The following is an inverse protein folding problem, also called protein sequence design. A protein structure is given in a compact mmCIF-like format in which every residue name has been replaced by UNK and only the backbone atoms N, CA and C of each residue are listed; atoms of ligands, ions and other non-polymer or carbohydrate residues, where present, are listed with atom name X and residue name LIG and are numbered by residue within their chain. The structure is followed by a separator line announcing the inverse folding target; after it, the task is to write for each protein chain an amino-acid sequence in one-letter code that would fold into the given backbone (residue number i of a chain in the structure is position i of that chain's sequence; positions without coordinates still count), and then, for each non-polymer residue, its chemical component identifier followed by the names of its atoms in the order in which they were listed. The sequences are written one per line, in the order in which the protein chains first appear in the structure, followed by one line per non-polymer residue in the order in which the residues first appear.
data_IF_270281537057
#
_entry.id   IF_270281537057
#
_cell.length_a   1.000
_cell.length_b   1.000
_cell.length_c   1.000
_cell.angle_alpha   90.00
_cell.angle_beta   90.00
_cell.angle_gamma   90.00
#
_symmetry.space_group_name_H-M   'P 1'
#
loop_
_entity.id
_entity.type
_entity.pdbx_description
1 polymer ?
#
# COMPACT_ATOMS: atom_id res chain seq x y z
N UNK A 1 -11.46 22.68 -18.35
CA UNK A 1 -10.95 21.39 -18.69
C UNK A 1 -9.95 21.47 -19.70
N UNK A 2 -9.01 20.63 -19.70
CA UNK A 2 -8.07 20.84 -20.71
C UNK A 2 -8.23 20.35 -22.50
N UNK A 3 -9.30 20.13 -22.55
CA UNK A 3 -10.15 19.46 -23.63
C UNK A 3 -8.99 18.33 -23.76
N UNK A 4 -8.68 17.52 -22.91
CA UNK A 4 -7.65 16.28 -23.14
C UNK A 4 -8.81 15.10 -23.56
N UNK A 5 -8.80 14.61 -25.19
CA UNK A 5 -9.15 13.48 -25.10
C UNK A 5 -9.65 11.98 -25.16
N UNK A 6 -8.19 11.74 -24.49
CA UNK A 6 -7.57 10.66 -24.22
C UNK A 6 -6.91 10.43 -22.87
N UNK A 7 -7.16 9.56 -21.65
CA UNK A 7 -6.77 9.54 -20.61
C UNK A 7 -6.53 8.13 -20.54
N UNK A 8 -4.55 7.84 -19.70
CA UNK A 8 -4.58 6.69 -20.12
C UNK A 8 -3.94 6.30 -18.65
N UNK A 9 -4.34 5.63 -17.72
CA UNK A 9 -4.04 4.85 -16.48
C UNK A 9 -3.33 3.33 -16.80
N UNK A 10 -2.36 3.61 -15.93
CA UNK A 10 -1.78 2.55 -16.00
C UNK A 10 -1.87 0.81 -15.61
N UNK A 11 -3.09 1.01 -14.61
CA UNK A 11 -3.08 -0.71 -14.24
C UNK A 11 -4.80 -0.14 -13.36
N UNK A 12 -5.43 -1.15 -13.63
CA UNK A 12 -6.98 -1.14 -13.42
C UNK A 12 -6.89 -2.34 -11.71
N UNK A 13 -6.10 -1.33 -11.07
CA UNK A 13 -5.73 -1.59 -9.40
C UNK A 13 -6.87 -2.61 -8.88
N UNK A 14 -7.96 -2.73 -8.85
CA UNK A 14 -9.04 -3.39 -8.94
C UNK A 14 -9.03 -4.95 -9.28
N UNK A 15 -8.73 -5.17 -10.59
CA UNK A 15 -8.33 -6.65 -10.95
C UNK A 15 -6.84 -6.94 -10.73
N UNK A 16 -5.90 -5.98 -10.86
CA UNK A 16 -4.35 -6.09 -10.28
C UNK A 16 -4.05 -6.71 -8.47
N UNK A 17 -4.90 -6.16 -7.45
CA UNK A 17 -4.86 -6.54 -6.49
C UNK A 17 -5.94 -7.10 -5.97
N UNK A 18 -6.90 -7.60 -6.78
CA UNK A 18 -8.10 -8.94 -6.13
C UNK A 18 -8.98 -8.27 -5.69
N UNK A 19 -9.41 -6.63 -5.43
CA UNK A 19 -10.95 -6.18 -5.62
C UNK A 19 -11.62 -6.91 -6.46
N UNK A 20 -11.86 -7.78 -7.76
CA UNK A 20 -12.46 -7.64 -8.56
C UNK A 20 -11.87 -9.09 -9.64
N UNK A 21 -12.41 -9.73 -9.93
CA UNK A 21 -11.98 -10.61 -11.31
C UNK A 21 -12.02 -10.10 -12.43
N UNK A 22 -12.94 -9.09 -12.82
CA UNK A 22 -13.24 -8.69 -13.82
C UNK A 22 -12.47 -7.17 -14.64
N UNK A 23 -11.62 -8.34 -15.79
CA UNK A 23 -10.84 -7.01 -16.28
C UNK A 23 -11.63 -6.39 -17.37
N UNK A 24 -11.03 -4.98 -17.38
CA UNK A 24 -11.97 -4.30 -18.79
C UNK A 24 -10.72 -2.72 -19.05
N UNK A 25 -11.18 -2.96 -20.25
CA UNK A 25 -9.93 -1.42 -20.76
C UNK A 25 -10.62 -0.06 -20.76
N UNK A 26 -11.93 -0.03 -20.09
CA UNK A 26 -12.20 1.31 -19.43
C UNK A 26 -12.32 1.76 -18.45
N UNK A 27 -11.87 2.92 -17.73
CA UNK A 27 -11.42 3.47 -16.98
C UNK A 27 -12.95 4.67 -16.70
N UNK A 28 -14.16 4.28 -17.49
CA UNK A 28 -15.17 5.61 -17.76
C UNK A 28 -15.91 5.32 -16.19
N UNK A 29 -15.66 4.56 -15.29
CA UNK A 29 -16.62 4.42 -13.93
C UNK A 29 -15.83 5.19 -13.15
N UNK A 30 -14.21 5.41 -13.04
CA UNK A 30 -13.46 6.29 -12.27
C UNK A 30 -14.05 8.01 -12.64
N UNK A 31 -14.24 8.33 -13.74
CA UNK A 31 -14.48 9.36 -13.70
C UNK A 31 -16.09 9.48 -13.51
N UNK A 32 -17.00 8.69 -13.37
CA UNK A 32 -18.32 8.37 -13.16
C UNK A 32 -18.48 8.32 -11.56
N UNK A 33 -17.40 7.34 -10.75
CA UNK A 33 -17.13 8.01 -9.40
C UNK A 33 -17.23 9.12 -8.80
N UNK A 34 -16.35 9.75 -9.42
CA UNK A 34 -15.69 11.58 -8.76
C UNK A 34 -17.03 12.39 -9.20
N UNK A 35 -18.19 12.07 -10.08
CA UNK A 35 -18.78 12.64 -9.89
C UNK A 35 -20.69 11.85 -9.31
N UNK A 36 -20.13 11.16 -8.51
CA UNK A 36 -21.35 10.87 -7.68
C UNK A 36 -21.43 11.45 -6.61
N UNK A 37 -22.68 11.61 -5.70
CA UNK A 37 -23.00 12.56 -4.97
C UNK A 37 -21.87 12.47 -4.07
N UNK A 38 -21.52 11.24 -3.37
CA UNK A 38 -20.18 11.00 -2.62
C UNK A 38 -19.06 12.09 -2.85
N UNK A 39 -18.55 11.67 -4.12
CA UNK A 39 -17.37 12.48 -4.83
C UNK A 39 -17.20 13.90 -4.89
N UNK A 40 -18.53 14.50 -5.56
CA UNK A 40 -18.74 15.53 -5.74
C UNK A 40 -18.47 16.26 -4.25
N UNK A 41 -19.40 16.21 -3.31
CA UNK A 41 -19.30 16.29 -2.14
C UNK A 41 -17.81 16.49 -1.50
N UNK A 42 -17.60 15.22 -1.67
CA UNK A 42 -16.13 15.01 -1.17
C UNK A 42 -14.78 16.04 -1.68
N UNK A 43 -14.71 16.29 -3.40
CA UNK A 43 -14.28 17.59 -4.18
C UNK A 43 -14.71 18.38 -3.21
N UNK A 44 -15.59 18.96 -3.01
CA UNK A 44 -15.99 20.16 -2.28
C UNK A 44 -15.38 20.33 -1.00
N UNK A 45 -15.75 19.77 -0.20
CA UNK A 45 -15.19 19.33 1.08
C UNK A 45 -13.66 19.56 1.34
N UNK A 46 -13.26 19.00 0.36
CA UNK A 46 -11.46 19.06 -0.02
C UNK A 46 -10.98 20.32 -0.73
N UNK A 47 -11.48 20.84 -1.33
CA UNK A 47 -11.21 22.44 -1.87
C UNK A 47 -11.73 23.37 -0.82
N UNK A 48 -12.68 23.48 -0.06
CA UNK A 48 -12.88 24.19 0.77
C UNK A 48 -11.88 24.62 2.24
N UNK A 49 -11.18 23.36 2.38
CA UNK A 49 -10.61 22.85 3.18
C UNK A 49 -8.86 23.65 3.06
N UNK A 50 -8.65 23.85 1.72
CA UNK A 50 -7.39 24.05 0.84
C UNK A 50 -7.74 25.92 0.46
N UNK A 51 -8.59 26.11 0.18
CA UNK A 51 -8.85 27.70 0.12
C UNK A 51 -9.25 28.25 1.48
N UNK A 52 -9.52 27.79 2.73
CA UNK A 52 -9.89 28.13 3.86
C UNK A 52 -8.44 27.79 4.35
N UNK A 53 -7.62 27.81 4.39
CA UNK A 53 -6.54 27.39 4.60
C UNK A 53 -4.74 28.26 3.74
N UNK A 54 -5.85 28.95 2.85
CA UNK A 54 -4.88 30.24 1.82
C UNK A 54 -4.31 30.13 0.72
N UNK A 55 -4.87 29.23 -0.22
CA UNK A 55 -4.77 28.17 -1.12
C UNK A 55 -6.17 29.19 -2.26
N UNK A 56 -5.39 29.45 -3.53
CA UNK A 56 -6.30 30.71 -4.26
C UNK A 56 -6.89 28.69 -5.39
N UNK A 57 -7.95 29.10 -5.82
CA UNK A 57 -8.28 28.22 -6.77
C UNK A 57 -7.38 28.03 -8.00
N UNK A 58 -6.36 28.36 -8.54
CA UNK A 58 -5.40 28.54 -9.23
C UNK A 58 -4.43 27.31 -8.56
N UNK A 59 -4.31 27.28 -7.50
CA UNK A 59 -3.41 26.68 -7.15
C UNK A 59 -3.93 25.14 -6.72
N UNK A 60 -4.97 24.92 -6.69
CA UNK A 60 -5.69 24.10 -6.26
C UNK A 60 -6.46 23.22 -7.58
N UNK A 61 -6.06 23.97 -8.79
CA UNK A 61 -6.68 23.98 -9.91
C UNK A 61 -6.61 22.03 -10.76
N UNK A 62 -5.60 21.28 -10.10
CA UNK A 62 -5.08 19.62 -10.56
C UNK A 62 -6.40 19.04 -9.52
N UNK A 63 -7.11 19.07 -8.71
CA UNK A 63 -8.39 17.91 -7.67
C UNK A 63 -9.28 18.96 -7.78
N UNK A 64 -9.79 19.65 -9.05
CA UNK A 64 -11.09 20.36 -9.13
C UNK A 64 -11.57 19.69 -10.54
N UNK A 65 -12.35 18.70 -10.31
CA UNK A 65 -13.23 17.91 -11.37
C UNK A 65 -14.07 18.64 -12.45
N UNK A 66 -13.61 18.57 -13.51
CA UNK A 66 -14.14 18.65 -14.85
C UNK A 66 -15.46 19.32 -14.35
N UNK A 67 -16.65 19.94 -15.19
CA UNK A 67 -18.10 20.24 -15.20
C UNK A 67 -18.35 18.89 -15.96
N UNK A 68 -19.79 18.29 -15.45
CA UNK A 68 -20.30 17.39 -16.48
C UNK A 68 -20.65 17.89 -18.21
N UNK A 69 -20.65 19.46 -18.01
CA UNK A 69 -20.97 19.97 -19.48
C UNK A 69 -19.79 19.60 -20.33
N UNK A 70 -18.22 19.82 -19.09
CA UNK A 70 -17.10 19.83 -19.75
C UNK A 70 -17.06 18.67 -20.46
N UNK A 71 -17.12 17.13 -19.52
CA UNK A 71 -17.08 15.85 -19.83
C UNK A 71 -17.84 15.60 -21.05
N UNK A 72 -19.48 16.49 -21.14
CA UNK A 72 -19.84 16.08 -22.34
C UNK A 72 -19.50 16.73 -23.82
N UNK A 73 -18.80 17.36 -23.41
CA UNK A 73 -18.51 18.22 -24.79
C UNK A 73 -17.05 17.41 -24.89
N UNK A 74 -15.77 17.23 -24.25
CA UNK A 74 -15.06 16.70 -24.64
C UNK A 74 -15.02 14.88 -24.74
N UNK A 75 -16.23 14.69 -24.16
CA UNK A 75 -16.48 12.98 -24.29
C UNK A 75 -14.71 12.09 -24.11
N UNK A 76 -13.96 12.37 -23.19
CA UNK A 76 -12.58 11.76 -22.84
C UNK A 76 -12.89 10.43 -22.93
N UNK A 77 -11.94 9.71 -23.32
CA UNK A 77 -11.79 8.05 -23.42
C UNK A 77 -10.58 7.42 -22.06
N UNK A 78 -11.25 7.31 -20.98
CA UNK A 78 -10.21 6.80 -20.20
C UNK A 78 -10.07 5.08 -20.24
N UNK A 79 -8.61 4.91 -20.04
CA UNK A 79 -8.59 3.64 -20.82
C UNK A 79 -7.32 3.28 -19.34
N UNK A 80 -6.98 1.53 -19.23
CA UNK A 80 -6.00 0.93 -18.58
C UNK A 80 -5.42 0.65 -19.76
N UNK A 81 -3.91 0.92 -19.54
CA UNK A 81 -3.13 0.22 -20.19
C UNK A 81 -3.08 -0.97 -19.85
N UNK A 82 -2.80 -1.62 -18.66
CA UNK A 82 -2.58 -3.08 -18.25
C UNK A 82 -3.58 -3.90 -19.41
N UNK A 83 -5.03 -3.85 -19.12
CA UNK A 83 -5.65 -4.59 -20.30
C UNK A 83 -4.80 -5.04 -21.29
N UNK A 84 -4.27 -3.79 -22.11
CA UNK A 84 -3.34 -4.37 -23.59
C UNK A 84 -2.00 -5.01 -23.75
N UNK A 85 -1.41 -4.21 -22.29
CA UNK A 85 0.07 -4.89 -22.01
C UNK A 85 0.11 -4.99 -20.50
N UNK A 86 -0.19 -6.83 -19.98
CA UNK A 86 0.03 -6.51 -18.70
C UNK A 86 0.98 -6.20 -17.48
N UNK A 87 0.06 -5.70 -16.25
CA UNK A 87 0.96 -4.68 -15.31
C UNK A 87 1.54 -5.83 -14.76
N UNK A 88 3.19 -5.23 -14.89
CA UNK A 88 3.99 -5.96 -14.11
C UNK A 88 4.91 -4.93 -13.37
N UNK A 89 4.98 -4.24 -11.98
CA UNK A 89 5.72 -3.87 -11.32
C UNK A 89 6.86 -3.83 -11.24
N UNK A 90 7.70 -4.74 -11.33
CA UNK A 90 9.04 -5.46 -11.46
C UNK A 90 9.88 -5.35 -12.85
N UNK A 91 8.99 -5.51 -14.10
CA UNK A 91 9.32 -5.50 -15.53
C UNK A 91 9.70 -3.62 -15.39
N UNK A 92 8.65 -2.99 -14.86
CA UNK A 92 8.38 -1.29 -15.26
C UNK A 92 9.46 -0.63 -14.47
N UNK A 93 9.47 -1.13 -13.11
CA UNK A 93 10.99 -0.72 -12.12
C UNK A 93 12.19 -0.72 -12.56
N UNK A 94 12.32 -1.99 -13.38
CA UNK A 94 13.56 -2.41 -14.36
C UNK A 94 13.89 -1.49 -15.78
N UNK A 95 12.52 -0.97 -15.97
CA UNK A 95 12.55 -0.52 -17.40
C UNK A 95 13.12 1.40 -16.96
N UNK A 96 12.41 1.23 -16.14
CA UNK A 96 12.57 2.67 -15.32
C UNK A 96 13.76 2.86 -14.78
N UNK A 97 14.67 2.00 -14.02
CA UNK A 97 16.17 1.95 -13.20
C UNK A 97 17.02 2.45 -14.90
N UNK A 98 16.91 1.48 -15.76
CA UNK A 98 17.54 1.81 -17.47
C UNK A 98 17.74 3.26 -17.49
N UNK A 99 16.22 4.03 -17.11
CA UNK A 99 16.18 5.48 -17.64
C UNK A 99 16.32 6.78 -16.03
N UNK A 100 16.87 6.03 -14.99
CA UNK A 100 17.42 6.74 -14.18
C UNK A 100 16.92 6.80 -12.87
N UNK A 101 15.75 5.92 -12.85
CA UNK A 101 15.01 6.10 -11.37
C UNK A 101 16.03 5.29 -10.64
N UNK A 102 15.71 5.47 -9.11
CA UNK A 102 16.78 5.54 -8.36
C UNK A 102 16.13 4.98 -6.94
N UNK A 103 15.80 3.58 -6.54
CA UNK A 103 15.60 3.03 -5.99
C UNK A 103 16.05 3.20 -4.63
N UNK A 104 15.55 2.75 -3.17
CA UNK A 104 16.09 3.08 -1.89
C UNK A 104 17.01 2.45 -1.82
N UNK A 105 18.03 1.08 -2.98
CA UNK A 105 18.99 0.51 -2.07
C UNK A 105 20.16 0.74 -1.75
N UNK A 106 20.46 2.19 -1.78
CA UNK A 106 21.52 2.81 -1.08
C UNK A 106 21.17 4.14 -0.63
N UNK A 107 20.21 4.42 -0.34
CA UNK A 107 19.51 5.38 0.72
C UNK A 107 19.01 4.68 2.13
N UNK A 108 17.98 3.95 1.67
CA UNK A 108 17.73 3.30 3.52
C UNK A 108 17.44 1.79 2.90
N UNK A 109 17.64 0.80 3.69
CA UNK A 109 16.99 -0.69 3.49
C UNK A 109 15.72 -0.66 4.71
N UNK A 110 14.38 -0.32 4.20
CA UNK A 110 12.92 -0.42 4.63
C UNK A 110 12.70 -1.14 4.78
N UNK A 111 12.26 -1.52 6.54
CA UNK A 111 11.84 -2.44 7.22
C UNK A 111 10.26 -3.16 7.13
N UNK A 112 9.43 -4.15 6.95
CA UNK A 112 8.26 -4.47 7.25
C UNK A 112 7.74 -4.02 5.18
N UNK A 113 8.65 -4.18 4.59
CA UNK A 113 8.37 -4.90 3.35
C UNK A 113 9.21 -5.83 2.85
N UNK A 114 9.12 -5.89 1.33
CA UNK A 114 9.80 -6.96 0.32
C UNK A 114 10.37 -6.30 -0.73
N UNK A 115 10.20 -4.82 -0.92
CA UNK A 115 10.88 -4.28 -2.23
C UNK A 115 10.87 -3.26 -1.60
N UNK A 116 12.00 -2.51 -2.83
CA UNK A 116 12.62 -1.20 -2.28
C UNK A 116 12.30 -0.07 -3.49
N UNK A 117 11.73 -0.18 -4.58
CA UNK A 117 11.38 0.70 -5.68
C UNK A 117 9.69 1.14 -5.54
N UNK A 118 8.70 0.83 -4.50
CA UNK A 118 7.40 0.99 -4.11
C UNK A 118 7.89 2.54 -3.29
N UNK A 119 6.68 3.63 -3.30
CA UNK A 119 6.53 4.20 -2.31
C UNK A 119 7.27 5.09 -1.73
N UNK A 120 8.85 5.56 -2.43
CA UNK A 120 10.14 5.91 -2.15
C UNK A 120 10.16 7.19 -1.49
N UNK A 121 9.44 7.83 -2.41
CA UNK A 121 9.24 9.69 -1.97
C UNK A 121 8.11 10.03 -0.72
N UNK A 122 7.13 9.14 0.03
CA UNK A 122 6.40 9.41 0.97
C UNK A 122 6.54 8.25 1.93
N UNK A 123 8.07 8.89 2.65
CA UNK A 123 8.47 8.31 3.98
C UNK A 123 7.17 7.94 4.73
N UNK A 124 6.72 8.85 5.47
CA UNK A 124 5.75 8.55 6.66
C UNK A 124 4.28 7.83 6.30
N UNK A 125 4.27 7.92 5.19
CA UNK A 125 3.24 7.11 4.20
C UNK A 125 3.20 5.71 4.50
N UNK A 126 4.03 4.86 4.94
CA UNK A 126 4.41 3.34 4.85
C UNK A 126 3.86 3.35 6.83
N UNK A 127 3.38 4.14 7.43
CA UNK A 127 2.87 3.93 8.47
C UNK A 127 1.79 4.02 8.62
N UNK A 128 0.92 4.17 7.67
CA UNK A 128 -0.93 3.64 7.67
C UNK A 128 -0.68 2.34 7.00
N UNK A 129 0.25 1.97 6.39
CA UNK A 129 0.22 0.42 5.59
C UNK A 129 0.55 -0.62 6.67
N UNK A 130 1.84 -0.07 7.75
CA UNK A 130 2.17 -1.33 9.11
C UNK A 130 0.50 -1.34 9.67
N UNK A 131 -0.25 0.15 10.01
CA UNK A 131 -1.60 0.28 11.02
C UNK A 131 -2.17 -0.87 10.28
N UNK A 132 -2.26 -1.87 9.70
CA UNK A 132 -2.66 -3.22 8.97
C UNK A 132 -2.33 -3.92 9.90
N UNK A 133 -1.34 -4.26 10.67
CA UNK A 133 -0.49 -5.46 10.81
C UNK A 133 -1.61 -5.19 12.35
N UNK A 134 -1.56 -4.65 13.49
CA UNK A 134 -2.44 -4.57 15.14
C UNK A 134 -4.03 -4.59 14.60
N UNK A 135 -4.35 -4.72 13.09
CA UNK A 135 -5.87 -4.66 13.32
C UNK A 135 -6.29 -5.81 12.39
N UNK A 136 -5.09 -6.53 11.42
CA UNK A 136 -5.92 -7.40 10.88
C UNK A 136 -5.03 -8.63 10.56
N UNK A 137 -3.49 -8.16 11.57
CA UNK A 137 -2.45 -9.48 11.60
C UNK A 137 -2.11 -9.71 10.17
N UNK A 138 -1.65 -8.67 9.30
CA UNK A 138 -0.66 -8.48 8.19
C UNK A 138 -0.82 -7.20 7.57
N UNK A 139 0.44 -6.78 6.85
CA UNK A 139 1.25 -5.79 5.98
C UNK A 139 1.42 -5.29 4.90
N UNK A 140 2.41 -5.20 4.62
CA UNK A 140 2.85 -5.09 3.02
C UNK A 140 3.49 -5.61 2.35
N UNK A 141 4.28 -6.75 3.66
CA UNK A 141 5.40 -8.02 3.48
C UNK A 141 4.11 -9.20 2.85
N UNK A 142 2.73 -9.00 3.39
CA UNK A 142 2.03 -9.57 2.96
C UNK A 142 1.19 -9.84 1.18
N UNK A 143 1.22 -8.33 1.55
CA UNK A 143 0.15 -7.93 -0.05
C UNK A 143 1.86 -8.14 -1.18
N UNK A 144 2.53 -7.88 -0.90
CA UNK A 144 3.94 -8.10 -1.81
C UNK A 144 3.48 -10.03 -1.88
N UNK A 145 3.92 -10.77 -1.45
CA UNK A 145 4.36 -12.13 -0.88
C UNK A 145 3.40 -12.60 -2.21
N UNK A 146 2.11 -12.51 -2.10
CA UNK A 146 0.53 -12.56 -2.66
C UNK A 146 0.85 -12.31 -4.08
N UNK A 147 1.58 -11.41 -4.08
CA UNK A 147 1.38 -10.98 -5.58
C UNK A 147 2.81 -11.74 -6.43
N UNK A 148 3.88 -12.12 -6.00
CA UNK A 148 4.86 -12.84 -6.02
C UNK A 148 4.59 -14.47 -6.53
N UNK A 149 3.88 -14.82 -5.54
CA UNK A 149 3.42 -16.10 -5.55
C UNK A 149 2.20 -16.35 -7.32
N UNK A 150 1.10 -15.43 -6.86
CA UNK A 150 0.47 -15.60 -8.28
C UNK A 150 1.43 -15.07 -9.58
N UNK A 151 2.38 -14.80 -9.42
CA UNK A 151 3.53 -14.16 -10.58
C UNK A 151 4.16 -15.20 -10.74
N UNK A 152 4.33 -16.30 -9.73
CA UNK A 152 5.29 -17.82 -9.71
C UNK A 152 6.59 -17.42 -9.53
N UNK A 153 7.43 -16.20 -9.07
CA UNK A 153 8.12 -15.72 -8.56
C UNK A 153 8.67 -16.23 -7.51
N UNK A 154 8.02 -16.50 -6.17
CA UNK A 154 8.24 -17.68 -4.93
C UNK A 154 7.00 -18.83 -4.94
N UNK A 155 7.34 -19.66 -4.04
CA UNK A 155 6.43 -20.59 -3.58
C UNK A 155 5.98 -20.04 -2.76
N UNK A 156 4.68 -20.56 -2.08
CA UNK A 156 3.59 -20.61 -0.69
C UNK A 156 4.53 -20.25 0.34
N UNK A 157 5.86 -21.09 0.26
CA UNK A 157 6.25 -22.01 1.49
C UNK A 157 7.29 -20.15 2.17
N UNK A 158 8.25 -19.93 0.90
CA UNK A 158 8.68 -18.79 0.62
C UNK A 158 8.19 -17.70 1.16
N UNK A 159 6.99 -17.39 0.50
CA UNK A 159 6.26 -16.41 0.89
C UNK A 159 5.38 -16.30 2.40
N UNK A 160 5.40 -17.08 3.16
CA UNK A 160 4.79 -17.73 4.68
C UNK A 160 6.48 -17.06 5.43
N UNK A 161 7.59 -17.50 5.07
CA UNK A 161 8.97 -17.12 5.63
C UNK A 161 9.40 -15.46 5.65
N UNK A 162 8.75 -15.16 4.45
CA UNK A 162 8.97 -13.70 4.27
C UNK A 162 8.03 -12.54 5.10
N UNK A 163 6.81 -12.68 5.11
CA UNK A 163 5.66 -12.21 5.87
C UNK A 163 5.79 -12.63 7.19
N UNK A 164 6.69 -13.68 7.73
CA UNK A 164 6.70 -13.84 9.33
C UNK A 164 8.17 -12.94 9.77
N UNK A 165 8.64 -12.74 8.57
CA UNK A 165 10.48 -11.83 8.90
C UNK A 165 9.76 -10.39 8.98
N UNK A 166 8.76 -10.16 7.91
CA UNK A 166 8.78 -8.60 7.89
C UNK A 166 7.03 -7.72 8.51
N UNK A 167 6.31 -8.19 8.68
CA UNK A 167 4.90 -7.79 8.52
C UNK A 167 4.48 -7.31 10.08
N UNK A 168 5.58 -7.99 11.34
CA UNK A 168 4.96 -7.12 12.45
C UNK A 168 6.24 -5.90 12.60
N UNK A 169 7.23 -5.53 11.38
CA UNK A 169 8.41 -4.81 11.85
C UNK A 169 7.95 -3.06 11.52
N UNK A 170 8.09 -2.19 12.10
CA UNK A 170 7.67 -0.59 11.82
C UNK A 170 9.13 -0.17 11.65
N UNK A 171 8.75 0.08 10.68
CA UNK A 171 10.25 1.02 9.96
C UNK A 171 10.37 1.88 10.64
N UNK A 172 11.32 2.36 11.56
CA UNK A 172 11.83 3.33 12.27
C UNK A 172 11.62 5.00 11.66
N UNK A 173 12.80 5.03 10.68
CA UNK A 173 12.94 6.24 10.05
C UNK A 173 11.66 6.78 9.62
N UNK A 174 10.31 5.25 9.14
CA UNK A 174 9.06 5.65 8.35
C UNK A 174 8.41 6.22 10.19
N UNK A 175 8.29 5.82 11.18
CA UNK A 175 7.83 6.08 12.73
C UNK A 175 8.14 7.77 12.52
N UNK A 176 9.33 7.89 12.79
CA UNK A 176 10.14 9.31 12.84
C UNK A 176 9.53 10.17 11.78
N UNK A 177 9.47 10.27 10.88
CA UNK A 177 9.01 10.84 10.13
C UNK A 177 7.75 11.21 9.80
N UNK A 178 6.71 10.24 10.29
CA UNK A 178 5.12 10.64 10.73
C UNK A 178 4.66 11.28 11.80
N UNK A 179 5.67 10.92 12.89
CA UNK A 179 5.31 11.60 14.31
C UNK A 179 6.07 13.26 14.10
N UNK A 180 7.15 13.40 13.44
CA UNK A 180 7.44 14.56 13.14
C UNK A 180 6.31 15.26 12.38
N UNK A 181 6.05 15.02 11.25
CA UNK A 181 5.25 15.49 10.59
C UNK A 181 3.72 15.79 11.30
N UNK A 182 3.21 15.21 12.04
CA UNK A 182 1.93 14.82 12.78
C UNK A 182 2.17 15.43 14.12
N UNK A 183 3.22 15.97 14.69
CA UNK A 183 3.33 16.65 15.75
C UNK A 183 3.06 15.62 17.12
N UNK A 184 3.56 14.42 16.75
CA UNK A 184 3.30 12.76 18.18
C UNK A 184 4.81 12.75 18.68
N UNK A 185 4.84 13.05 19.41
CA UNK A 185 5.88 12.06 20.47
C UNK A 185 6.21 10.41 20.47
N UNK A 186 7.20 9.75 19.97
CA UNK A 186 6.97 7.98 19.62
C UNK A 186 6.14 7.68 21.03
N UNK A 187 6.36 8.19 22.10
CA UNK A 187 4.94 7.39 22.95
C UNK A 187 3.76 7.71 22.87
N UNK A 188 3.23 8.55 22.20
CA UNK A 188 2.17 9.10 22.00
C UNK A 188 1.41 8.01 20.85
N UNK A 189 2.48 7.51 19.93
CA UNK A 189 1.77 7.27 18.98
C UNK A 189 1.46 5.88 19.52
N UNK A 190 2.42 4.67 20.43
CA UNK A 190 2.56 3.65 20.83
C UNK A 190 1.18 3.55 21.94
N UNK A 191 1.31 4.63 22.36
CA UNK A 191 -0.33 4.73 23.22
C UNK A 191 -1.25 4.64 22.73
N UNK A 192 -1.34 5.78 21.48
CA UNK A 192 -2.93 5.20 20.83
C UNK A 192 -2.90 3.98 20.16
N UNK A 193 -1.70 3.28 19.12
CA UNK A 193 -2.28 2.02 18.77
C UNK A 193 -2.33 0.83 19.86
N UNK A 194 -1.76 0.90 20.98
CA UNK A 194 -2.12 0.05 22.25
C UNK A 194 -3.94 -0.14 22.44
N UNK A 195 -4.32 0.76 22.08
CA UNK A 195 -5.78 1.01 21.66
C UNK A 195 -6.56 0.59 20.73
N UNK A 196 -5.66 -0.04 19.87
CA UNK A 196 -6.39 -0.52 18.24
C UNK A 196 -5.80 -2.02 17.86
N UNK A 197 -4.96 -2.64 19.15
CA UNK A 197 -5.04 -3.47 18.45
C UNK A 197 -6.16 -5.11 18.78
N UNK A 198 -6.70 -5.68 17.85
CA UNK A 198 -7.58 -6.60 17.58
C UNK A 198 -7.23 -7.78 19.00
N UNK A 199 -7.97 -7.38 20.07
CA UNK A 199 -7.84 -8.66 21.34
C UNK A 199 -8.30 -10.25 20.46
N UNK A 200 -9.44 -9.65 19.06
CA UNK A 200 -10.01 -11.37 18.65
C UNK A 200 -8.74 -12.17 18.07
N UNK A 201 -8.05 -11.63 17.56
CA UNK A 201 -6.53 -11.87 16.73
C UNK A 201 -5.17 -11.88 17.38
N UNK A 202 -5.27 -11.05 18.45
CA UNK A 202 -4.11 -11.03 18.98
C UNK A 202 -3.66 -11.45 20.69
N UNK A 203 -2.63 -11.85 21.03
CA UNK A 203 -3.06 -11.71 22.39
C UNK A 203 -1.72 -11.09 23.19
N UNK A 204 -1.50 -10.77 24.22
CA UNK A 204 -0.47 -9.46 24.89
C UNK A 204 0.73 -10.81 25.92
N UNK A 205 1.66 -10.91 25.46
CA UNK A 205 2.78 -12.27 26.54
C UNK A 205 3.78 -11.26 26.54
N UNK A 206 4.35 -10.91 28.02
CA UNK A 206 5.22 -10.49 28.40
C UNK A 206 4.65 -8.85 27.90
N UNK A 207 3.91 -8.31 27.68
CA UNK A 207 4.01 -6.56 27.52
C UNK A 207 4.20 -6.71 25.74
N UNK A 208 3.72 -7.72 24.70
CA UNK A 208 3.97 -7.96 23.57
C UNK A 208 2.78 -8.17 22.82
N UNK A 209 2.71 -8.03 21.81
CA UNK A 209 1.55 -8.76 21.06
C UNK A 209 2.02 -9.60 19.92
N UNK A 210 1.10 -10.94 20.11
CA UNK A 210 1.48 -11.76 19.50
C UNK A 210 0.36 -12.40 18.44
N UNK A 211 0.25 -12.80 17.56
CA UNK A 211 -0.81 -13.39 16.55
C UNK A 211 -1.57 -14.76 17.67
N UNK A 212 -2.64 -15.02 17.58
CA UNK A 212 -3.18 -16.05 18.63
C UNK A 212 -3.54 -17.14 17.63
N UNK A 213 -3.32 -16.93 16.28
CA UNK A 213 -3.55 -18.54 15.51
C UNK A 213 -2.72 -17.91 14.46
N UNK A 214 -0.74 -17.81 13.98
CA UNK A 214 -0.33 -17.57 12.96
C UNK A 214 -0.23 -18.37 12.06
N UNK A 215 -0.16 -18.11 11.14
CA UNK A 215 0.05 -19.23 9.88
C UNK A 215 1.04 -20.40 9.90
N UNK A 216 2.27 -20.06 11.10
CA UNK A 216 3.16 -20.89 11.35
C UNK A 216 3.31 -21.16 12.88
N UNK A 217 3.82 -22.01 13.34
CA UNK A 217 3.51 -22.49 14.58
C UNK A 217 5.03 -21.99 14.59
N UNK A 218 5.19 -20.94 15.73
CA UNK A 218 6.41 -20.72 16.43
C UNK A 218 6.52 -21.85 17.40
N UNK A 219 8.10 -22.20 17.10
CA UNK A 219 8.44 -23.82 17.75
C UNK A 219 8.72 -22.68 19.05
N UNK A 220 9.02 -21.95 19.70
CA UNK A 220 8.93 -21.57 21.17
C UNK A 220 7.86 -20.22 20.70
N UNK A 221 7.01 -20.17 22.01
CA UNK A 221 5.98 -19.19 22.40
C UNK A 221 6.72 -17.80 22.97
N UNK A 222 8.17 -18.19 23.50
CA UNK A 222 8.57 -17.44 24.16
C UNK A 222 9.67 -16.60 22.82
N UNK A 223 10.02 -17.08 22.00
CA UNK A 223 10.70 -16.45 20.90
C UNK A 223 10.67 -14.94 20.45
N UNK A 224 11.31 -14.63 20.67
CA UNK A 224 11.12 -12.84 20.80
C UNK A 224 11.36 -12.45 19.35
N UNK A 225 12.11 -13.00 18.42
CA UNK A 225 12.65 -12.36 16.96
C UNK A 225 12.97 -13.74 16.06
N UNK A 226 12.04 -13.91 15.00
CA UNK A 226 12.33 -14.83 13.89
C UNK A 226 12.42 -16.07 13.76
N UNK A 227 12.16 -16.83 13.01
CA UNK A 227 12.81 -18.31 12.81
C UNK A 227 14.64 -18.30 13.29
N UNK A 228 14.98 -19.35 13.93
CA UNK A 228 15.94 -19.67 13.93
C UNK A 228 16.66 -19.83 12.38
N UNK A 229 17.60 -19.84 12.16
CA UNK A 229 18.41 -19.43 10.99
C UNK A 229 18.54 -20.89 10.45
N UNK A 230 18.35 -21.86 10.97
CA UNK A 230 18.63 -23.20 10.27
C UNK A 230 16.96 -24.32 10.28
N UNK A 231 16.03 -23.95 10.21
CA UNK A 231 15.02 -24.21 9.62
C UNK A 231 14.77 -24.49 7.93
N UNK A 232 15.69 -25.31 7.46
CA UNK A 232 15.27 -25.95 6.63
C UNK A 232 14.69 -26.91 6.02
N UNK A 233 12.96 -26.50 5.67
CA UNK A 233 11.81 -27.34 5.28
C UNK A 233 12.10 -28.46 4.08
N UNK A 234 13.09 -28.50 3.68
CA UNK A 234 13.39 -29.73 2.96
C UNK A 234 13.58 -31.42 3.51
N UNK A 235 13.07 -31.09 4.89
CA UNK A 235 13.04 -32.64 5.61
C UNK A 235 11.58 -32.57 5.81
N UNK A 236 10.84 -33.23 4.76
CA UNK A 236 9.87 -33.96 4.69
C UNK A 236 10.33 -35.68 4.76
N UNK A 237 9.75 -37.01 5.63
CA UNK A 237 10.11 -38.02 5.94
C UNK A 237 11.53 -38.71 6.28
N UNK A 238 10.78 -39.06 7.95
CA UNK A 238 10.06 -40.12 8.29
C UNK A 238 9.27 -40.37 9.20
#
# INVERSE_FOLDING_TARGET
AFNIPLVVFGENAAYEYGTSEADNYSAKKFIEAGHSSAGEKLSKEIQDFWINSGLSKRDINAVILPSKEELDRVKPEPIFLSYFTPWDDERNYLIAKRYGFKDLHHDWRREGTLESYGQIDSIAYFTHIWLKYPKFGFARATDIACRWIRKGKISREEGIKLVMKNDHRMDQRTLEDFNKFMGYSTREFWDIVEKFWNREIFIKINGIWRLKNPLWKLENEESYLSLPPHVNLKEKKE
#
